data_IF_979295666727
#
_entry.id   IF_979295666727
#
_cell.length_a   1.000
_cell.length_b   1.000
_cell.length_c   1.000
_cell.angle_alpha   90.00
_cell.angle_beta   90.00
_cell.angle_gamma   90.00
#
_symmetry.space_group_name_H-M   'P 1'
#
loop_
_entity.id
_entity.type
_entity.pdbx_description
1 polymer ?
#
# COMPACT_ATOMS: atom_id res chain seq x y z
N UNK A 1 31.38 22.45 11.68
CA UNK A 1 30.82 21.77 10.43
C UNK A 1 29.38 21.92 9.54
N UNK A 2 29.03 22.43 8.74
CA UNK A 2 28.22 22.84 8.10
C UNK A 2 27.16 22.22 8.81
N UNK A 3 25.47 22.38 8.82
CA UNK A 3 24.39 21.40 8.78
C UNK A 3 24.15 20.68 7.40
N UNK A 4 23.97 19.62 7.36
CA UNK A 4 23.98 18.28 6.15
C UNK A 4 22.96 18.81 5.44
N UNK A 5 22.55 19.55 4.44
CA UNK A 5 21.32 19.34 3.62
C UNK A 5 20.65 18.76 2.69
N UNK A 6 19.28 17.60 3.09
CA UNK A 6 18.95 16.49 2.07
C UNK A 6 18.07 17.17 1.80
N UNK A 7 17.99 16.50 0.33
CA UNK A 7 16.64 16.66 -0.19
C UNK A 7 15.93 15.43 -0.57
N UNK A 8 14.39 15.18 0.01
CA UNK A 8 13.70 14.43 -0.28
C UNK A 8 12.70 14.20 -1.34
N UNK A 9 12.40 13.28 -1.98
CA UNK A 9 11.76 13.58 -3.21
C UNK A 9 10.43 12.71 -3.18
N UNK A 10 9.04 13.42 -2.77
CA UNK A 10 8.06 13.18 -2.58
C UNK A 10 7.54 12.31 -1.35
N UNK A 11 6.06 13.45 -1.05
CA UNK A 11 5.71 13.75 0.38
C UNK A 11 4.75 12.56 0.52
N UNK A 12 4.98 11.24 0.51
CA UNK A 12 4.04 10.35 0.38
C UNK A 12 4.22 9.26 1.72
N UNK A 13 4.01 8.48 2.55
CA UNK A 13 4.41 7.44 3.77
C UNK A 13 5.70 7.56 3.58
N UNK A 14 6.49 6.90 2.58
CA UNK A 14 7.96 6.67 2.48
C UNK A 14 8.54 7.96 2.75
N UNK A 15 8.40 8.98 2.28
CA UNK A 15 8.96 10.13 2.26
C UNK A 15 8.89 10.82 4.04
N UNK A 16 7.84 11.15 4.04
CA UNK A 16 7.61 11.52 5.29
C UNK A 16 8.18 11.04 6.58
N UNK A 17 8.16 9.18 6.19
CA UNK A 17 8.94 8.14 7.41
C UNK A 17 10.39 8.65 7.05
N UNK A 18 10.89 8.66 5.59
CA UNK A 18 12.37 9.27 5.76
C UNK A 18 12.76 10.53 6.54
N UNK A 19 12.17 11.45 6.38
CA UNK A 19 12.27 12.61 6.86
C UNK A 19 12.07 12.35 8.88
N UNK A 20 11.24 11.83 9.46
CA UNK A 20 10.70 11.76 10.24
C UNK A 20 12.50 10.80 10.68
N UNK A 21 12.80 9.71 10.04
CA UNK A 21 13.99 8.43 10.75
C UNK A 21 15.83 9.69 10.36
N UNK A 22 15.24 10.58 9.58
CA UNK A 22 16.38 10.94 9.66
C UNK A 22 16.88 12.12 10.07
N UNK A 23 15.65 12.68 10.61
CA UNK A 23 15.47 13.70 12.07
C UNK A 23 16.11 12.91 13.35
N UNK A 24 15.82 11.77 13.68
CA UNK A 24 16.21 10.60 14.36
C UNK A 24 17.32 9.93 14.52
N UNK A 25 18.34 10.19 13.50
CA UNK A 25 19.42 9.31 13.27
C UNK A 25 20.33 10.51 13.33
N UNK A 26 20.47 11.69 12.79
CA UNK A 26 20.90 12.78 12.88
C UNK A 26 21.28 14.23 13.51
N UNK A 27 19.78 14.04 14.33
CA UNK A 27 19.90 14.90 15.25
C UNK A 27 19.45 16.61 14.65
N UNK A 28 19.98 17.63 15.29
CA UNK A 28 18.82 18.61 15.34
C UNK A 28 19.92 19.89 14.02
N UNK A 29 21.21 19.47 13.57
CA UNK A 29 21.78 20.24 12.66
C UNK A 29 21.74 19.30 11.37
N UNK A 30 20.53 19.46 10.79
CA UNK A 30 19.93 18.84 9.71
C UNK A 30 18.84 19.53 9.21
N UNK A 31 19.50 20.09 7.82
CA UNK A 31 18.40 20.90 7.17
C UNK A 31 17.78 19.60 5.90
N UNK A 32 16.53 19.46 6.32
CA UNK A 32 15.62 18.47 6.01
C UNK A 32 14.53 19.63 4.61
N UNK A 33 14.39 19.02 3.30
CA UNK A 33 13.43 19.35 2.42
C UNK A 33 12.56 18.57 1.48
N UNK A 34 11.47 18.16 2.16
CA UNK A 34 10.31 17.14 1.19
C UNK A 34 10.02 18.29 0.04
N UNK A 35 9.91 17.87 -1.45
CA UNK A 35 9.92 18.05 -2.14
C UNK A 35 8.32 17.43 -2.61
N UNK A 36 7.31 17.97 -2.97
CA UNK A 36 5.87 16.99 -3.04
C UNK A 36 5.52 17.86 -4.55
N UNK A 37 5.31 17.08 -5.41
CA UNK A 37 4.74 17.88 -6.89
C UNK A 37 3.05 18.09 -6.78
N UNK A 38 2.63 17.53 -6.04
CA UNK A 38 0.98 17.77 -5.79
C UNK A 38 1.18 18.69 -4.56
N UNK A 39 -0.59 19.46 -4.27
CA UNK A 39 -0.78 20.56 -3.54
C UNK A 39 -0.67 20.30 -1.73
N UNK A 40 -0.47 18.72 -1.57
CA UNK A 40 -0.81 18.23 -0.04
C UNK A 40 -0.08 16.86 -0.33
N UNK A 41 0.65 16.95 1.10
CA UNK A 41 1.38 15.39 1.42
C UNK A 41 0.13 13.90 1.38
N UNK A 42 0.58 12.64 1.45
CA UNK A 42 0.40 11.46 1.29
C UNK A 42 -0.01 10.78 0.24
N UNK A 43 0.18 11.32 -0.97
CA UNK A 43 0.71 10.69 -2.24
C UNK A 43 -0.98 9.42 -2.29
N UNK A 44 -0.65 8.65 -2.06
CA UNK A 44 -1.23 7.43 -2.63
C UNK A 44 -1.98 6.94 -1.27
N UNK A 45 -1.77 7.62 -0.16
CA UNK A 45 -2.59 8.05 1.08
C UNK A 45 -3.76 9.41 0.75
N UNK A 46 -4.46 9.24 0.18
CA UNK A 46 -5.44 10.26 0.23
C UNK A 46 -7.29 10.24 0.70
N UNK A 47 -7.58 10.95 0.92
CA UNK A 47 -8.36 11.07 1.81
C UNK A 47 -9.63 11.94 0.56
N UNK A 48 -10.92 11.96 0.71
CA UNK A 48 -11.40 12.61 -0.17
C UNK A 48 -13.18 12.97 0.60
N UNK A 49 -13.53 14.15 -0.17
CA UNK A 49 -14.57 13.97 0.15
C UNK A 49 -15.95 13.51 -0.73
N UNK A 50 -16.54 12.77 -0.32
CA UNK A 50 -18.21 12.14 -0.74
C UNK A 50 -19.44 12.58 -0.19
N UNK A 51 -19.71 13.36 -0.96
CA UNK A 51 -21.68 14.02 0.07
C UNK A 51 -21.22 14.29 1.29
N UNK A 52 -19.89 15.10 1.73
CA UNK A 52 -19.60 15.64 2.98
C UNK A 52 -19.49 14.93 4.08
N UNK A 53 -18.99 13.04 3.59
CA UNK A 53 -18.27 12.08 4.26
C UNK A 53 -16.77 12.22 3.86
N UNK A 54 -15.99 12.19 4.71
CA UNK A 54 -14.10 11.90 4.12
C UNK A 54 -14.33 10.52 4.08
N UNK A 55 -14.04 9.84 2.97
CA UNK A 55 -13.29 8.28 2.72
C UNK A 55 -12.19 8.31 2.25
N UNK A 56 -11.18 7.46 2.19
CA UNK A 56 -9.60 6.93 1.98
C UNK A 56 -10.24 6.11 0.41
N UNK A 57 -9.21 7.18 -0.35
CA UNK A 57 -9.45 7.22 -1.51
C UNK A 57 -8.31 6.02 -2.10
N UNK A 58 -7.07 5.96 -1.02
CA UNK A 58 -6.18 4.91 -1.90
C UNK A 58 -5.82 3.76 -0.45
N UNK A 59 -4.48 4.06 0.30
CA UNK A 59 -4.21 2.82 1.56
C UNK A 59 -5.23 3.21 2.55
N UNK A 60 -5.73 2.29 2.95
CA UNK A 60 -6.56 2.46 3.61
C UNK A 60 -5.96 1.88 5.49
N UNK A 61 -5.53 0.53 5.13
CA UNK A 61 -5.56 -0.33 6.26
C UNK A 61 -4.01 -0.59 7.33
N UNK A 62 -4.19 -0.46 8.25
CA UNK A 62 -3.30 -0.17 9.00
C UNK A 62 -3.01 -2.08 10.10
N UNK A 63 -1.99 -3.05 9.95
CA UNK A 63 -2.16 -4.36 10.58
C UNK A 63 -1.19 -3.61 11.84
N UNK A 64 -2.19 -4.39 12.99
CA UNK A 64 -1.88 -3.74 14.37
C UNK A 64 -0.39 -4.20 14.90
N UNK A 65 0.34 -5.55 14.19
CA UNK A 65 2.00 -5.45 14.30
C UNK A 65 2.60 -4.39 13.58
N UNK A 66 2.25 -3.54 12.60
CA UNK A 66 2.64 -2.76 12.08
C UNK A 66 3.57 -1.79 12.61
N UNK A 67 4.70 -1.94 13.23
CA UNK A 67 5.06 -1.24 14.34
C UNK A 67 5.67 0.45 14.63
N UNK A 68 5.96 0.27 13.01
CA UNK A 68 6.49 2.00 12.56
C UNK A 68 4.62 2.74 12.63
N UNK A 69 4.32 2.72 11.96
CA UNK A 69 2.88 3.07 11.79
C UNK A 69 1.86 2.66 12.64
N UNK A 70 1.70 1.84 13.55
CA UNK A 70 1.07 2.27 15.08
C UNK A 70 1.70 3.02 15.66
N UNK A 71 3.27 3.05 16.20
CA UNK A 71 3.95 4.14 16.92
C UNK A 71 3.72 5.44 16.21
N UNK A 72 3.46 5.51 15.03
CA UNK A 72 3.46 6.79 14.52
C UNK A 72 1.84 7.36 14.73
N UNK A 73 0.90 6.35 14.75
CA UNK A 73 -0.32 6.80 15.00
C UNK A 73 -0.21 7.54 16.70
N UNK A 74 0.05 6.80 17.69
CA UNK A 74 0.47 7.08 18.98
C UNK A 74 0.71 8.42 19.06
N UNK A 75 2.45 8.37 18.66
CA UNK A 75 2.81 9.29 19.12
C UNK A 75 2.81 10.57 18.25
N UNK A 76 1.25 10.49 17.13
CA UNK A 76 1.16 11.75 16.65
C UNK A 76 0.23 12.06 17.40
N UNK A 77 -0.41 11.34 18.62
CA UNK A 77 -1.60 11.49 18.89
C UNK A 77 -3.32 11.02 18.45
N UNK A 78 -2.83 10.31 16.84
CA UNK A 78 -4.00 10.32 16.50
C UNK A 78 -4.68 8.93 16.66
N UNK A 79 -6.03 9.00 16.47
CA UNK A 79 -7.30 8.08 16.76
C UNK A 79 -7.11 7.17 15.76
N UNK A 80 -7.31 5.97 16.56
CA UNK A 80 -7.42 4.56 15.29
C UNK A 80 -9.06 4.43 15.37
N UNK A 81 -9.37 4.25 14.36
CA UNK A 81 -10.60 3.67 13.90
C UNK A 81 -10.60 2.71 13.60
N UNK A 82 -11.98 1.15 13.39
CA UNK A 82 -11.96 0.37 12.31
C UNK A 82 -12.08 0.80 10.94
N UNK A 83 -11.36 0.02 10.25
CA UNK A 83 -11.36 0.62 8.46
C UNK A 83 -13.02 0.30 8.30
N UNK A 84 -13.59 1.11 7.49
CA UNK A 84 -15.47 1.19 6.62
C UNK A 84 -16.22 1.03 8.15
N UNK A 85 -16.05 1.28 8.57
CA UNK A 85 -16.59 1.19 10.19
C UNK A 85 -17.85 2.30 9.50
N UNK A 86 -19.06 1.24 9.93
CA UNK A 86 -20.50 2.19 9.34
C UNK A 86 -21.65 1.68 10.17
N UNK A 87 -21.82 1.28 11.35
CA UNK A 87 -22.37 1.73 12.56
C UNK A 87 -21.39 0.30 13.65
N UNK A 88 -20.86 1.41 14.60
CA UNK A 88 -20.21 0.66 15.64
C UNK A 88 -20.69 -0.77 16.15
N UNK A 89 -19.85 -2.15 16.08
CA UNK A 89 -20.12 -3.17 16.50
C UNK A 89 -21.03 -4.03 15.45
N UNK A 90 -20.99 -3.71 13.95
CA UNK A 90 -21.47 -4.70 13.33
C UNK A 90 -20.31 -5.35 12.70
N UNK A 91 -20.33 -6.68 12.89
CA UNK A 91 -19.04 -7.34 11.71
C UNK A 91 -19.34 -7.16 10.06
N UNK A 92 -18.22 -6.85 9.39
CA UNK A 92 -18.88 -6.20 7.97
C UNK A 92 -18.57 -7.58 7.57
N UNK A 93 -20.37 -7.64 6.34
CA UNK A 93 -20.17 -8.69 5.71
C UNK A 93 -19.36 -9.09 4.63
N UNK A 94 -19.18 -10.36 3.91
CA UNK A 94 -18.46 -10.85 2.73
C UNK A 94 -19.03 -11.46 1.90
N UNK A 95 -18.74 -10.92 0.52
CA UNK A 95 -18.51 -11.94 -0.16
C UNK A 95 -17.78 -11.97 -1.34
N UNK A 96 -17.83 -13.59 -1.86
CA UNK A 96 -16.91 -13.54 -3.53
C UNK A 96 -17.78 -13.97 -4.55
N UNK A 97 -17.51 -13.06 -5.37
CA UNK A 97 -18.54 -13.16 -6.62
C UNK A 97 -17.92 -13.94 -7.63
N UNK A 98 -18.23 -14.26 -8.15
CA UNK A 98 -17.20 -15.18 -9.50
C UNK A 98 -17.98 -14.71 -11.28
N UNK A 99 -18.86 -13.78 -11.44
CA UNK A 99 -18.98 -13.20 -12.20
C UNK A 99 -20.99 -13.65 -12.35
N UNK A 100 -21.45 -14.68 -12.12
CA UNK A 100 -22.58 -15.12 -11.74
C UNK A 100 -23.05 -15.62 -10.70
N UNK A 101 -22.68 -15.64 -9.33
CA UNK A 101 -23.51 -15.97 -8.55
C UNK A 101 -22.36 -15.99 -7.29
N UNK A 102 -22.94 -15.82 -5.75
CA UNK A 102 -21.44 -16.10 -4.85
C UNK A 102 -21.39 -16.99 -4.59
N UNK A 103 -20.12 -17.16 -4.71
CA UNK A 103 -18.95 -18.68 -4.65
C UNK A 103 -19.18 -18.62 -3.07
N UNK A 104 -19.00 -17.51 -2.33
CA UNK A 104 -19.15 -17.74 -0.90
C UNK A 104 -19.35 -16.45 0.08
N UNK A 105 -20.71 -16.24 0.68
CA UNK A 105 -20.88 -15.56 1.75
C UNK A 105 -21.04 -15.70 3.04
N UNK A 106 -20.46 -14.57 4.04
CA UNK A 106 -20.91 -14.79 5.21
C UNK A 106 -22.23 -14.67 5.41
N UNK A 107 -22.67 -14.93 6.50
CA UNK A 107 -23.99 -14.87 7.32
C UNK A 107 -24.09 -13.99 8.34
N UNK A 108 -24.95 -13.27 9.04
CA UNK A 108 -25.42 -12.81 10.29
C UNK A 108 -24.70 -13.90 11.44
N UNK A 109 -25.02 -15.23 11.58
CA UNK A 109 -24.32 -15.92 12.30
C UNK A 109 -23.07 -16.36 11.71
N UNK A 110 -22.25 -16.36 13.08
CA UNK A 110 -20.48 -16.66 12.77
C UNK A 110 -20.57 -18.07 12.20
N UNK A 111 -21.59 -19.07 13.55
CA UNK A 111 -21.86 -20.20 13.29
C UNK A 111 -22.09 -20.92 11.76
N UNK A 112 -22.92 -20.00 11.37
CA UNK A 112 -23.30 -20.37 9.72
C UNK A 112 -22.14 -20.20 8.94
N UNK A 113 -21.62 -19.21 9.02
CA UNK A 113 -20.76 -18.63 8.08
C UNK A 113 -19.33 -19.67 8.31
N UNK A 114 -18.74 -20.02 9.58
CA UNK A 114 -18.28 -20.81 9.97
C UNK A 114 -18.43 -22.44 8.86
N UNK A 115 -19.84 -22.96 9.17
CA UNK A 115 -20.34 -23.98 8.50
C UNK A 115 -20.03 -24.27 6.90
N UNK A 116 -20.33 -22.75 6.35
CA UNK A 116 -20.38 -22.73 4.63
C UNK A 116 -19.01 -22.90 4.22
N UNK A 117 -17.59 -22.27 5.39
CA UNK A 117 -16.29 -22.36 5.00
C UNK A 117 -16.16 -23.56 5.05
N UNK A 118 -16.30 -24.27 6.09
CA UNK A 118 -15.88 -25.74 6.18
C UNK A 118 -16.38 -26.89 5.00
N UNK A 119 -17.50 -26.40 4.84
CA UNK A 119 -18.41 -27.11 3.77
C UNK A 119 -17.49 -26.98 2.46
N UNK A 120 -17.44 -25.66 2.08
CA UNK A 120 -16.73 -24.96 0.66
C UNK A 120 -15.13 -25.48 0.53
N UNK A 121 -14.60 -24.90 1.91
CA UNK A 121 -13.51 -25.09 1.61
C UNK A 121 -12.55 -26.40 2.99
N UNK A 122 -13.04 -26.74 3.28
CA UNK A 122 -12.99 -27.99 4.33
C UNK A 122 -11.97 -27.09 5.16
N UNK A 123 -11.75 -27.99 6.75
CA UNK A 123 -11.41 -27.64 7.82
C UNK A 123 -9.32 -26.87 7.28
N UNK A 124 -8.95 -27.71 7.06
CA UNK A 124 -7.54 -28.12 6.95
C UNK A 124 -6.95 -26.91 6.19
N UNK A 125 -7.22 -26.16 5.06
CA UNK A 125 -6.74 -25.31 4.70
C UNK A 125 -6.82 -23.79 4.53
N UNK A 126 -8.30 -23.04 5.47
CA UNK A 126 -7.97 -22.26 6.16
C UNK A 126 -6.56 -22.37 7.64
N UNK A 127 -7.09 -23.46 8.36
CA UNK A 127 -6.18 -23.04 9.56
C UNK A 127 -4.79 -23.05 8.93
N UNK A 128 -4.48 -23.99 7.88
CA UNK A 128 -2.82 -23.96 7.32
C UNK A 128 -2.45 -22.83 6.63
N UNK A 129 -3.16 -22.13 5.93
CA UNK A 129 -2.96 -20.93 5.28
C UNK A 129 -2.90 -19.81 6.68
N UNK A 130 -4.02 -19.36 7.36
CA UNK A 130 -3.90 -19.23 8.46
C UNK A 130 -2.24 -19.34 9.11
N UNK A 131 -1.74 -20.39 9.48
CA UNK A 131 -0.33 -20.73 10.32
C UNK A 131 0.72 -20.03 9.31
N UNK A 132 0.41 -20.01 8.31
CA UNK A 132 1.54 -19.78 7.25
C UNK A 132 1.78 -18.64 7.02
N UNK A 133 0.43 -17.65 7.01
CA UNK A 133 0.39 -16.37 7.18
C UNK A 133 1.15 -15.72 8.36
N UNK A 134 0.86 -15.94 9.34
CA UNK A 134 0.95 -15.82 10.45
C UNK A 134 2.88 -16.20 10.95
N UNK A 135 2.99 -17.18 10.18
CA UNK A 135 4.63 -17.43 10.44
C UNK A 135 5.75 -16.40 9.66
N UNK A 136 4.64 -16.15 8.62
CA UNK A 136 5.43 -14.91 7.05
C UNK A 136 5.22 -13.22 8.21
N UNK A 137 4.43 -13.20 9.01
CA UNK A 137 4.14 -11.83 9.58
C UNK A 137 5.66 -11.99 10.82
N UNK A 138 5.50 -13.17 11.71
CA UNK A 138 6.40 -13.29 12.39
C UNK A 138 7.76 -13.22 12.27
N UNK A 139 8.12 -13.75 10.53
CA UNK A 139 9.80 -14.02 10.19
C UNK A 139 9.82 -12.11 9.90
N UNK A 140 8.54 -11.61 9.07
CA UNK A 140 8.97 -10.11 8.56
C UNK A 140 9.33 -9.33 9.88
N UNK A 141 8.42 -9.71 11.06
CA UNK A 141 8.98 -9.07 12.44
C UNK A 141 9.89 -8.68 13.07
N UNK A 142 10.84 -9.63 12.49
CA UNK A 142 12.02 -9.70 12.79
C UNK A 142 13.09 -8.47 12.23
N UNK A 143 12.69 -8.00 11.65
CA UNK A 143 13.45 -6.79 10.67
C UNK A 143 13.39 -5.61 11.83
N UNK A 144 12.31 -5.30 13.00
CA UNK A 144 12.49 -4.13 13.47
C UNK A 144 13.63 -4.75 14.76
N UNK A 145 14.12 -6.05 15.02
CA UNK A 145 15.36 -6.55 16.53
C UNK A 145 16.47 -5.84 15.59
N UNK A 146 16.76 -5.78 13.87
CA UNK A 146 17.88 -6.11 13.52
C UNK A 146 17.96 -4.18 12.98
N UNK A 147 16.77 -3.30 12.45
CA UNK A 147 16.88 -2.37 12.57
C UNK A 147 16.95 -1.06 13.76
N UNK A 148 16.90 -1.61 15.26
CA UNK A 148 16.99 -1.09 16.26
C UNK A 148 19.10 -1.58 17.01
N UNK A 149 19.13 -2.58 16.26
CA UNK A 149 20.06 -3.16 16.66
C UNK A 149 21.20 -2.28 15.81
N UNK A 150 20.83 -1.42 14.93
CA UNK A 150 21.31 -0.67 13.64
C UNK A 150 22.09 -0.91 12.06
N UNK A 151 21.41 -2.11 12.17
CA UNK A 151 21.86 -2.75 10.63
C UNK A 151 21.36 -2.13 9.62
N UNK A 152 21.42 -2.54 8.73
CA UNK A 152 21.45 -1.05 7.67
C UNK A 152 21.49 -2.60 6.43
N UNK A 153 20.83 -2.52 5.24
CA UNK A 153 20.52 -3.04 3.91
C UNK A 153 21.38 -2.41 2.55
N UNK A 154 21.66 -2.63 1.77
CA UNK A 154 21.99 -2.08 0.33
C UNK A 154 20.82 -2.29 -0.41
N UNK A 155 19.86 -3.79 -0.07
CA UNK A 155 19.11 -3.41 -1.19
C UNK A 155 17.67 -4.04 -0.62
N UNK A 156 16.34 -4.14 -1.08
CA UNK A 156 15.43 -4.86 -0.61
C UNK A 156 15.43 -7.03 -0.27
N UNK A 157 16.56 -6.89 -1.39
CA UNK A 157 16.96 -8.58 -1.86
C UNK A 157 17.72 -8.95 -0.52
N UNK A 158 19.25 -8.11 0.26
CA UNK A 158 19.85 -8.39 1.11
C UNK A 158 19.09 -8.19 2.04
N UNK A 159 17.99 -7.61 2.12
CA UNK A 159 17.15 -7.38 3.62
C UNK A 159 16.25 -8.63 3.68
N UNK A 160 15.73 -9.15 2.19
CA UNK A 160 14.72 -10.51 2.48
C UNK A 160 15.76 -11.65 2.70
N UNK A 161 17.05 -11.53 2.00
CA UNK A 161 17.85 -13.25 2.72
C UNK A 161 17.95 -12.86 3.82
N UNK A 162 18.40 -11.33 4.52
CA UNK A 162 18.65 -11.68 6.37
C UNK A 162 17.45 -12.24 6.98
N UNK A 163 16.40 -12.03 6.59
CA UNK A 163 15.16 -12.69 7.15
C UNK A 163 14.38 -13.84 6.45
N UNK A 164 15.21 -14.58 6.01
CA UNK A 164 15.22 -16.19 5.28
C UNK A 164 13.42 -15.89 3.82
N UNK A 165 13.27 -14.74 3.45
CA UNK A 165 12.11 -14.41 2.72
C UNK A 165 12.52 -14.45 1.08
N UNK A 166 13.46 -14.44 1.09
CA UNK A 166 14.37 -14.62 -0.25
C UNK A 166 13.45 -15.52 -1.14
N UNK A 167 13.44 -16.75 -0.76
CA UNK A 167 12.76 -17.61 -1.65
C UNK A 167 11.61 -17.44 -2.18
N UNK A 168 10.61 -16.94 -1.18
CA UNK A 168 9.37 -16.25 -1.67
C UNK A 168 9.59 -14.71 -2.56
N UNK A 169 10.31 -14.24 -2.65
CA UNK A 169 10.38 -13.74 -4.24
C UNK A 169 10.77 -13.99 -5.78
N UNK A 170 11.42 -15.36 -5.69
CA UNK A 170 11.46 -15.71 -6.49
C UNK A 170 10.23 -17.28 -7.31
N UNK A 171 9.15 -17.47 -6.04
CA UNK A 171 8.12 -17.82 -6.85
C UNK A 171 6.59 -17.47 -6.87
N UNK A 172 6.06 -17.50 -7.39
CA UNK A 172 4.27 -16.48 -7.02
C UNK A 172 3.95 -17.39 -5.74
N UNK A 173 2.75 -16.46 -5.90
CA UNK A 173 2.05 -16.94 -4.60
C UNK A 173 1.04 -18.51 -4.72
N UNK A 174 1.02 -18.68 -5.69
CA UNK A 174 0.27 -19.82 -6.38
C UNK A 174 1.43 -21.01 -6.40
N UNK A 175 2.52 -20.76 -6.40
CA UNK A 175 3.32 -22.12 -6.19
C UNK A 175 3.52 -22.04 -4.50
N UNK A 176 3.48 -20.43 -3.91
CA UNK A 176 3.71 -20.93 -2.32
C UNK A 176 2.41 -21.66 -2.03
N UNK A 177 1.50 -21.07 -2.32
CA UNK A 177 0.25 -21.64 -1.64
C UNK A 177 -0.03 -23.23 -1.91
N UNK A 178 1.04 -23.79 -3.40
CA UNK A 178 0.56 -25.17 -3.49
C UNK A 178 1.64 -26.18 -3.01
N UNK A 179 3.27 -25.86 -2.68
CA UNK A 179 3.99 -25.95 -1.74
C UNK A 179 3.16 -26.43 -0.45
N UNK A 180 2.15 -25.09 0.33
CA UNK A 180 1.71 -25.51 1.50
C UNK A 180 0.66 -26.07 1.74
N UNK A 181 0.34 -26.79 0.69
CA UNK A 181 -0.48 -28.34 -0.03
C UNK A 181 -2.13 -27.50 0.04
N UNK A 182 -2.13 -26.30 -0.19
CA UNK A 182 -3.27 -25.49 -1.28
C UNK A 182 -3.22 -25.56 -2.28
N UNK A 183 -4.71 -25.75 -2.98
CA UNK A 183 -4.50 -26.02 -4.55
C UNK A 183 -6.11 -25.46 -5.28
N UNK A 184 -6.50 -25.56 -6.20
CA UNK A 184 -7.84 -25.46 -6.78
C UNK A 184 -8.53 -24.32 -6.19
N UNK A 185 -10.19 -24.89 -6.29
CA UNK A 185 -11.33 -23.73 -5.46
C UNK A 185 -10.58 -23.13 -4.54
N UNK A 186 -9.64 -24.10 -3.11
CA UNK A 186 -9.89 -22.93 -2.24
C UNK A 186 -8.75 -22.00 -2.73
N UNK A 187 -7.49 -21.97 -3.66
CA UNK A 187 -6.57 -20.82 -4.29
C UNK A 187 -7.72 -19.74 -5.00
N UNK A 188 -8.42 -20.05 -5.94
CA UNK A 188 -9.20 -19.59 -6.88
C UNK A 188 -10.35 -18.68 -6.08
N UNK A 189 -10.78 -19.02 -5.12
CA UNK A 189 -12.17 -18.45 -4.43
C UNK A 189 -11.86 -17.75 -3.01
N UNK A 190 -10.81 -17.92 -2.56
CA UNK A 190 -10.19 -17.45 -1.42
C UNK A 190 -9.10 -16.63 -1.67
N UNK A 191 -8.03 -17.07 -1.59
CA UNK A 191 -7.06 -16.30 -1.74
C UNK A 191 -6.60 -14.99 -2.44
N UNK A 192 -7.14 -15.66 -4.31
CA UNK A 192 -7.32 -15.08 -4.72
C UNK A 192 -8.02 -13.51 -4.90
N UNK A 193 -9.23 -13.32 -4.79
CA UNK A 193 -9.73 -12.20 -4.19
C UNK A 193 -9.58 -11.79 -3.10
N UNK A 194 -9.05 -11.66 -2.48
CA UNK A 194 -7.88 -11.80 -1.26
C UNK A 194 -6.79 -10.64 -1.73
N UNK A 195 -5.41 -11.16 -2.23
CA UNK A 195 -4.71 -10.56 -3.69
C UNK A 195 -5.68 -9.67 -4.17
N UNK A 196 -6.51 -9.48 -4.81
CA UNK A 196 -6.97 -8.73 -5.62
C UNK A 196 -7.64 -7.34 -4.75
N UNK A 197 -8.48 -7.60 -3.97
CA UNK A 197 -8.72 -6.87 -3.04
C UNK A 197 -7.33 -5.85 -3.14
N UNK A 198 -6.14 -6.22 -1.86
CA UNK A 198 -5.10 -5.88 -1.56
C UNK A 198 -4.33 -5.05 -2.78
N UNK A 199 -3.98 -5.67 -3.92
CA UNK A 199 -2.98 -4.90 -4.76
C UNK A 199 -3.81 -4.70 -6.31
N UNK A 200 -4.80 -5.59 -6.46
CA UNK A 200 -5.17 -5.31 -7.84
C UNK A 200 -4.95 -6.41 -8.96
N UNK A 201 -4.25 -7.69 -7.95
CA UNK A 201 -3.18 -8.27 -8.57
C UNK A 201 -3.98 -9.81 -8.05
N UNK A 202 -4.04 -11.04 -8.60
CA UNK A 202 -4.12 -12.41 -8.13
C UNK A 202 -2.80 -12.56 -7.84
N UNK A 203 -3.21 -14.25 -7.26
CA UNK A 203 -1.85 -14.79 -6.77
C UNK A 203 -0.58 -15.44 -7.43
N UNK A 204 -0.62 -14.89 -9.17
CA UNK A 204 0.87 -14.32 -9.55
C UNK A 204 1.73 -13.69 -9.28
N UNK A 205 1.38 -12.73 -8.24
CA UNK A 205 2.32 -11.79 -7.08
C UNK A 205 3.56 -12.85 -6.79
N UNK A 206 4.43 -12.25 -6.19
CA UNK A 206 5.70 -13.04 -6.23
C UNK A 206 4.75 -13.97 -4.45
N UNK A 207 5.58 -14.32 -4.05
CA UNK A 207 4.80 -15.17 -2.60
C UNK A 207 5.02 -14.55 -1.35
N UNK A 208 6.25 -13.57 -1.28
CA UNK A 208 6.43 -12.60 -0.47
C UNK A 208 4.98 -11.45 0.01
N UNK A 209 5.00 -10.82 -0.95
CA UNK A 209 3.36 -10.23 -1.52
C UNK A 209 1.98 -10.51 -1.34
N UNK A 210 2.25 -12.30 -1.93
CA UNK A 210 1.07 -12.58 -1.59
C UNK A 210 0.74 -13.06 -0.09
N UNK A 211 1.48 -13.35 0.83
CA UNK A 211 1.42 -13.76 2.14
C UNK A 211 1.30 -12.18 2.78
N UNK A 212 1.69 -11.30 2.38
CA UNK A 212 1.65 -9.44 3.13
C UNK A 212 -0.10 -9.36 3.01
N UNK A 213 -0.50 -9.83 1.50
CA UNK A 213 -1.84 -9.32 1.25
C UNK A 213 -2.72 -10.31 1.78
N UNK A 214 -2.70 -11.41 2.34
CA UNK A 214 -3.59 -12.45 2.91
C UNK A 214 -3.25 -11.87 4.52
N UNK A 215 -2.30 -11.32 5.08
CA UNK A 215 -2.04 -11.08 6.20
C UNK A 215 -3.06 -9.61 6.49
N UNK A 216 -3.17 -8.44 5.27
CA UNK A 216 -3.83 -7.20 5.45
C UNK A 216 -5.13 -7.50 5.19
N UNK A 217 -5.64 -8.84 4.97
CA UNK A 217 -7.43 -9.47 5.03
C UNK A 217 -7.24 -10.10 6.27
N UNK A 218 -6.97 -9.44 7.23
CA UNK A 218 -6.91 -10.36 8.27
C UNK A 218 -7.19 -11.68 8.79
N UNK A 219 -6.03 -12.31 8.07
CA UNK A 219 -5.51 -13.98 8.73
C UNK A 219 -4.18 -13.72 10.00
N UNK A 220 -3.88 -12.18 10.48
CA UNK A 220 -3.03 -12.38 11.32
C UNK A 220 -2.95 -11.43 11.79
N UNK A 221 -3.97 -10.80 12.45
CA UNK A 221 -4.27 -10.05 13.54
C UNK A 221 -5.21 -9.08 13.20
N UNK A 222 -5.61 -7.84 14.16
CA UNK A 222 -6.52 -6.89 13.62
C UNK A 222 -6.07 -5.99 12.95
N UNK A 223 -7.33 -4.78 12.65
CA UNK A 223 -6.90 -3.88 11.53
C UNK A 223 -7.56 -2.65 11.68
N UNK A 224 -6.98 -1.54 11.67
CA UNK A 224 -7.46 0.16 12.34
C UNK A 224 -6.97 0.50 10.68
N UNK A 225 -7.23 1.96 10.72
CA UNK A 225 -7.62 3.54 10.11
C UNK A 225 -6.88 4.27 10.91
N UNK A 226 -6.64 5.34 10.53
CA UNK A 226 -6.44 6.47 10.90
C UNK A 226 -7.74 7.47 11.14
N UNK A 227 -8.84 8.11 12.04
CA UNK A 227 -9.64 8.73 12.42
C UNK A 227 -9.43 10.25 11.56
N UNK A 228 -9.75 10.78 10.43
CA UNK A 228 -9.73 11.76 9.50
C UNK A 228 -8.82 11.71 8.54
N UNK A 229 -8.12 10.05 8.11
CA UNK A 229 -7.78 9.66 7.40
C UNK A 229 -6.16 9.60 7.18
N UNK A 230 -5.76 8.37 6.77
CA UNK A 230 -4.11 7.94 7.29
C UNK A 230 -3.01 8.95 6.83
N UNK A 231 -3.53 9.63 5.74
CA UNK A 231 -2.61 11.37 5.38
C UNK A 231 -2.12 12.02 6.15
N UNK A 232 -2.95 11.99 7.27
CA UNK A 232 -2.17 12.73 8.74
C UNK A 232 -1.46 12.45 9.63
N UNK A 233 -0.90 11.03 9.13
CA UNK A 233 0.40 10.92 9.96
C UNK A 233 1.33 11.11 8.47
N UNK A 234 1.38 11.19 7.45
CA UNK A 234 2.46 11.99 6.77
C UNK A 234 2.41 13.29 7.15
N UNK A 235 0.93 14.45 7.31
CA UNK A 235 1.58 15.80 7.55
C UNK A 235 2.12 16.00 9.29
N UNK A 236 1.82 14.60 10.57
CA UNK A 236 2.33 14.79 11.77
C UNK A 236 4.23 14.68 11.44
N UNK A 237 4.52 13.26 10.39
CA UNK A 237 6.01 13.14 11.04
C UNK A 237 6.37 14.08 9.87
N UNK A 238 6.13 15.10 8.92
CA UNK A 238 6.91 16.36 8.31
C UNK A 238 7.01 17.42 9.60
N UNK A 239 5.81 17.44 10.23
CA UNK A 239 5.98 18.71 10.88
C UNK A 239 6.84 18.23 12.63
N UNK A 240 7.10 17.08 13.02
CA UNK A 240 7.72 16.91 13.87
C UNK A 240 9.04 16.47 13.39
N UNK A 241 9.51 15.81 12.30
CA UNK A 241 10.63 15.95 12.12
C UNK A 241 11.46 17.54 11.71
N UNK A 242 10.40 18.11 12.00
CA UNK A 242 10.76 20.06 11.28
C UNK A 242 11.88 19.41 10.02
N UNK A 243 10.79 19.29 8.80
CA UNK A 243 11.29 19.41 8.00
C UNK A 243 10.60 20.42 6.67
N UNK A 244 11.36 21.21 5.74
CA UNK A 244 10.82 22.29 5.15
C UNK A 244 9.92 21.78 4.05
N UNK A 245 8.82 21.94 4.35
CA UNK A 245 7.88 21.22 3.30
C UNK A 245 7.62 22.46 1.78
N UNK A 246 7.64 22.13 0.47
CA UNK A 246 7.42 22.02 -0.57
C UNK A 246 6.48 21.74 -1.34
N UNK A 247 5.25 21.87 -1.01
CA UNK A 247 4.13 21.02 -2.47
C UNK A 247 4.52 22.29 -3.63
N UNK A 248 3.38 21.47 -4.95
CA UNK A 248 3.93 22.02 -5.59
C UNK A 248 4.99 22.45 -6.41
N UNK A 249 6.23 21.47 -6.17
CA UNK A 249 6.96 21.41 -6.24
C UNK A 249 7.55 20.19 -7.14
N UNK A 250 7.25 19.97 -8.12
CA UNK A 250 7.67 18.52 -9.07
C UNK A 250 9.11 18.61 -9.94
N UNK A 251 9.83 18.06 -9.05
CA UNK A 251 11.50 17.82 -9.76
C UNK A 251 11.48 17.03 -11.17
N UNK A 252 11.77 17.47 -11.95
CA UNK A 252 12.29 17.18 -13.34
C UNK A 252 13.53 16.40 -13.63
N UNK A 253 14.37 17.07 -12.71
CA UNK A 253 16.07 16.36 -12.98
C UNK A 253 16.85 16.10 -11.54
N UNK A 254 18.16 15.33 -11.43
CA UNK A 254 19.11 15.68 -10.52
C UNK A 254 19.98 15.26 -11.28
N UNK A 255 20.71 16.43 -10.78
CA UNK A 255 22.32 16.43 -11.37
C UNK A 255 23.47 15.87 -10.77
N UNK A 256 24.72 15.56 -10.27
CA UNK A 256 25.47 15.11 -9.66
C UNK A 256 26.61 16.30 -10.15
N UNK A 257 26.85 17.02 -8.78
CA UNK A 257 27.88 18.33 -8.94
C UNK A 257 29.21 17.58 -7.90
N UNK A 258 30.12 18.48 -8.11
CA UNK A 258 31.20 18.47 -7.43
C UNK A 258 31.04 18.18 -5.63
N UNK A 259 30.23 19.09 -5.14
CA UNK A 259 30.19 19.28 -3.98
C UNK A 259 28.37 18.48 -3.43
N UNK A 260 27.97 17.76 -4.08
CA UNK A 260 26.33 17.26 -3.50
C UNK A 260 25.45 17.18 -5.09
N UNK A 261 24.26 17.59 -5.20
CA UNK A 261 23.26 17.12 -5.87
C UNK A 261 22.78 18.48 -6.39
N UNK A 262 22.48 18.54 -7.45
CA UNK A 262 21.41 19.78 -8.34
C UNK A 262 20.28 19.54 -8.87
N UNK A 263 19.38 19.82 -7.79
CA UNK A 263 17.90 19.77 -8.26
C UNK A 263 17.57 20.44 -9.56
N UNK A 264 16.25 20.51 -10.17
CA UNK A 264 15.91 21.04 -11.31
C UNK A 264 14.06 20.71 -10.96
N UNK A 265 13.78 21.80 -10.82
CA UNK A 265 12.01 22.15 -10.64
C UNK A 265 11.28 22.58 -11.97
N UNK A 266 10.27 21.86 -12.09
CA UNK A 266 9.74 22.40 -13.56
C UNK A 266 9.11 23.54 -13.36
N UNK A 267 9.36 24.36 -12.38
CA UNK A 267 9.24 25.78 -12.11
C UNK A 267 10.15 26.95 -12.87
N UNK A 268 11.77 25.69 -13.18
CA UNK A 268 12.30 26.45 -13.74
C UNK A 268 13.83 26.35 -12.38
N UNK A 269 13.45 26.77 -11.43
CA UNK A 269 13.95 26.92 -9.77
C UNK A 269 15.05 25.83 -10.22
N UNK A 270 16.26 25.84 -9.54
CA UNK A 270 17.51 24.90 -8.83
C UNK A 270 17.31 25.33 -7.44
N UNK A 271 17.73 24.02 -6.95
CA UNK A 271 18.05 23.84 -5.23
C UNK A 271 19.42 22.95 -5.18
N UNK A 272 20.13 23.46 -4.17
CA UNK A 272 21.52 22.36 -4.06
C UNK A 272 21.44 21.58 -2.53
N UNK A 273 21.78 20.17 -2.53
CA UNK A 273 21.79 19.28 -1.78
C UNK A 273 22.88 19.01 -1.61
N UNK A 274 23.17 18.02 -0.28
CA UNK A 274 24.26 17.09 0.38
C UNK A 274 24.21 15.96 -0.61
N UNK A 275 22.83 15.30 -0.18
CA UNK A 275 22.46 13.85 -0.17
C UNK A 275 20.87 14.12 -1.28
N UNK A 276 20.49 13.29 -1.40
CA UNK A 276 18.91 13.16 -1.93
C UNK A 276 18.71 11.76 -1.88
N UNK A 277 17.02 11.66 -1.42
CA UNK A 277 16.25 10.67 -0.75
C UNK A 277 15.10 10.52 -1.67
N UNK A 278 14.99 9.51 -2.84
CA UNK A 278 13.54 9.24 -3.50
C UNK A 278 13.18 8.30 -2.89
N UNK A 279 11.81 9.39 -2.69
CA UNK A 279 10.42 8.50 -1.65
C UNK A 279 9.18 8.58 -3.08
N UNK A 280 9.79 8.49 -4.23
CA UNK A 280 8.04 7.77 -5.32
C UNK A 280 9.13 6.88 -5.92
N UNK A 281 8.43 6.13 -6.85
CA UNK A 281 8.88 5.31 -8.07
C UNK A 281 9.74 5.82 -8.99
N UNK A 282 10.88 5.74 -9.05
CA UNK A 282 11.71 6.51 -10.18
C UNK A 282 11.21 6.45 -11.47
N UNK A 283 10.68 5.12 -11.98
CA UNK A 283 10.44 5.12 -13.52
C UNK A 283 9.03 5.93 -13.69
N UNK A 284 7.80 6.36 -12.42
CA UNK A 284 6.93 7.09 -12.93
C UNK A 284 7.13 8.73 -12.69
N UNK A 285 7.88 8.75 -11.88
CA UNK A 285 8.59 10.03 -11.63
C UNK A 285 9.12 11.15 -12.34
N UNK A 286 9.24 10.38 -13.43
CA UNK A 286 9.54 10.87 -15.01
C UNK A 286 11.39 11.74 -14.51
N UNK A 287 11.48 11.93 -13.46
CA UNK A 287 13.02 12.16 -13.14
C UNK A 287 13.81 11.60 -14.00
N UNK A 288 15.29 13.16 -14.56
CA UNK A 288 16.01 12.93 -14.92
C UNK A 288 17.66 12.59 -14.20
N UNK A 289 18.12 11.70 -14.89
CA UNK A 289 19.28 11.49 -13.92
C UNK A 289 20.88 11.89 -14.42
N UNK A 290 21.61 12.81 -14.09
CA UNK A 290 22.79 13.56 -14.71
C UNK A 290 23.93 13.10 -14.01
N UNK A 291 24.84 12.64 -14.74
CA UNK A 291 26.43 12.50 -14.07
C UNK A 291 26.27 11.29 -12.97
N UNK A 292 25.28 10.58 -12.70
CA UNK A 292 25.09 10.00 -11.52
C UNK A 292 25.11 7.96 -12.66
N UNK A 293 25.58 7.46 -12.00
CA UNK A 293 26.75 6.24 -12.14
C UNK A 293 25.45 5.00 -11.76
N UNK A 294 23.62 5.44 -11.65
CA UNK A 294 22.95 4.65 -11.31
C UNK A 294 22.87 2.97 -11.99
N UNK A 295 22.82 2.01 -10.59
CA UNK A 295 22.51 0.35 -11.57
C UNK A 295 21.36 0.56 -12.67
N UNK A 296 21.57 -0.16 -13.29
CA UNK A 296 20.17 -0.30 -14.43
C UNK A 296 19.06 -1.59 -13.32
N UNK A 297 19.07 -1.83 -12.57
CA UNK A 297 17.71 -2.17 -11.56
C UNK A 297 16.81 -1.17 -11.23
N UNK A 298 17.75 0.31 -10.83
CA UNK A 298 17.09 1.20 -10.49
C UNK A 298 16.81 2.13 -11.49
N UNK A 299 17.41 2.21 -12.88
CA UNK A 299 17.09 2.85 -13.99
C UNK A 299 15.63 1.91 -14.49
N UNK A 300 15.65 0.81 -14.92
CA UNK A 300 14.67 -0.22 -15.38
C UNK A 300 13.62 0.29 -14.84
N UNK A 301 12.91 0.28 -16.24
CA UNK A 301 11.14 0.77 -16.20
C UNK A 301 10.67 -0.35 -15.64
N UNK A 302 9.39 -0.53 -14.84
CA UNK A 302 8.64 -1.75 -14.38
C UNK A 302 7.43 -0.87 -14.32
N UNK A 303 6.67 -2.22 -14.58
CA UNK A 303 4.79 -1.89 -15.10
C UNK A 303 4.47 -1.79 -13.38
N UNK A 304 3.50 -0.43 -13.52
CA UNK A 304 2.12 -1.00 -12.45
C UNK A 304 1.19 -1.14 -12.58
N UNK A 305 0.31 -1.35 -11.78
CA UNK A 305 -0.77 -1.98 -11.78
C UNK A 305 -1.56 -0.09 -11.49
N UNK A 306 -2.30 -0.22 -12.66
CA UNK A 306 -2.93 0.66 -12.66
C UNK A 306 -4.77 0.08 -11.57
N UNK A 307 -5.13 1.02 -11.07
CA UNK A 307 -6.64 1.06 -10.13
C UNK A 307 -7.08 2.35 -10.34
N UNK A 308 -8.54 1.91 -10.53
CA UNK A 308 -9.66 2.86 -11.02
C UNK A 308 -9.89 2.86 -9.27
N UNK A 309 -10.15 3.83 -8.43
CA UNK A 309 -11.31 3.88 -7.57
C UNK A 309 -12.31 4.83 -7.92
N UNK A 310 -13.61 4.37 -8.18
CA UNK A 310 -14.86 4.81 -8.14
C UNK A 310 -15.72 5.05 -6.80
N UNK A 311 -15.99 6.46 -6.43
CA UNK A 311 -16.88 6.61 -5.20
C UNK A 311 -18.11 6.72 -6.02
N UNK A 312 -19.30 6.06 -5.90
CA UNK A 312 -20.45 6.25 -5.75
C UNK A 312 -21.20 6.44 -4.81
N UNK A 313 -22.38 7.64 -4.89
CA UNK A 313 -23.43 7.32 -3.81
C UNK A 313 -24.79 6.72 -4.59
N UNK A 314 -25.57 5.27 -4.33
CA UNK A 314 -26.39 4.82 -5.01
C UNK A 314 -27.18 3.43 -4.47
N UNK A 315 -27.69 2.92 -5.36
CA UNK A 315 -28.29 1.54 -4.78
C UNK A 315 -27.91 0.75 -5.90
N UNK A 316 -27.36 -0.03 -5.55
CA UNK A 316 -26.54 -1.60 -5.98
C UNK A 316 -27.54 -2.63 -6.66
N UNK A 317 -27.51 -2.86 -7.70
CA UNK A 317 -29.00 -3.45 -8.15
C UNK A 317 -28.77 -5.23 -7.60
N UNK A 318 -29.63 -5.42 -7.11
CA UNK A 318 -30.06 -6.65 -6.32
C UNK A 318 -29.88 -8.13 -7.41
N UNK A 319 -30.25 -7.74 -8.88
CA UNK A 319 -30.81 -8.77 -9.44
C UNK A 319 -29.10 -9.63 -10.11
N UNK A 320 -28.27 -8.03 -10.78
CA UNK A 320 -27.22 -7.86 -10.64
C UNK A 320 -26.37 -9.62 -10.33
N UNK A 321 -26.09 -9.16 -8.76
CA UNK A 321 -25.87 -9.94 -7.95
C UNK A 321 -26.88 -11.23 -7.41
N UNK A 322 -27.84 -11.35 -7.66
CA UNK A 322 -28.89 -12.88 -7.93
C UNK A 322 -29.12 -12.54 -5.79
N UNK A 323 -29.62 -11.44 -5.45
CA UNK A 323 -29.89 -11.22 -3.91
C UNK A 323 -31.24 -10.66 -4.19
N UNK A 324 -31.82 -10.39 -3.29
CA UNK A 324 -33.42 -10.51 -2.90
C UNK A 324 -33.61 -8.92 -2.94
N UNK A 325 -32.13 -8.19 -2.50
CA UNK A 325 -32.42 -6.57 -2.21
C UNK A 325 -31.29 -6.27 -2.15
N UNK A 326 -31.63 -5.13 -2.52
CA UNK A 326 -29.80 -4.07 -2.36
C UNK A 326 -29.13 -4.14 -1.00
N UNK A 327 -29.99 -4.17 0.08
CA UNK A 327 -29.60 -4.26 1.72
C UNK A 327 -29.18 -6.03 1.89
N UNK A 328 -29.40 -6.96 1.16
CA UNK A 328 -29.12 -8.27 1.51
C UNK A 328 -27.64 -8.52 0.21
N UNK A 329 -27.26 -7.55 -0.17
CA UNK A 329 -25.58 -7.22 -0.46
C UNK A 329 -24.29 -7.38 0.42
N UNK A 330 -23.72 -8.02 -0.12
CA UNK A 330 -22.51 -7.89 1.57
C UNK A 330 -22.18 -6.69 0.99
N UNK A 331 -21.59 -6.27 2.57
CA UNK A 331 -20.69 -4.77 2.43
C UNK A 331 -19.55 -4.74 1.86
N UNK A 332 -18.89 -6.09 1.91
CA UNK A 332 -17.92 -6.16 0.76
C UNK A 332 -18.19 -7.57 -0.07
N UNK A 333 -18.06 -6.98 -1.46
CA UNK A 333 -18.00 -7.68 -2.88
C UNK A 333 -16.65 -7.89 -3.12
N UNK A 334 -15.74 -9.17 -3.06
CA UNK A 334 -14.40 -9.53 -3.51
C UNK A 334 -15.14 -10.07 -4.68
N UNK A 335 -13.57 -10.46 -5.69
CA UNK A 335 -14.76 -11.30 -6.95
C UNK A 335 -12.55 -12.23 -7.42
N UNK A 336 -13.26 -13.38 -7.66
CA UNK A 336 -12.35 -14.36 -8.49
C UNK A 336 -11.95 -13.76 -10.18
N UNK A 337 -10.82 -14.16 -10.08
CA UNK A 337 -9.88 -13.92 -11.50
C UNK A 337 -10.43 -13.94 -12.93
N UNK A 338 -11.41 -13.59 -13.44
CA UNK A 338 -11.85 -14.33 -14.54
C UNK A 338 -12.20 -13.02 -15.36
N UNK A 339 -11.66 -13.09 -16.58
CA UNK A 339 -12.32 -12.02 -17.55
C UNK A 339 -13.97 -11.73 -17.63
N UNK A 340 -14.30 -12.65 -17.46
CA UNK A 340 -15.95 -12.27 -16.92
C UNK A 340 -16.39 -11.35 -16.47
N UNK A 341 -15.68 -10.89 -15.01
CA UNK A 341 -15.69 -9.92 -13.90
C UNK A 341 -14.55 -8.74 -13.97
N UNK A 342 -15.71 -7.60 -14.38
CA UNK A 342 -15.32 -6.49 -14.95
C UNK A 342 -14.47 -5.63 -13.59
N UNK A 343 -14.33 -6.02 -12.56
CA UNK A 343 -13.79 -5.28 -11.36
C UNK A 343 -13.35 -6.22 -10.65
N UNK A 344 -12.69 -5.71 -9.76
CA UNK A 344 -11.89 -6.47 -8.53
C UNK A 344 -13.03 -6.19 -7.03
N UNK A 345 -13.39 -5.39 -6.88
CA UNK A 345 -14.12 -5.48 -5.49
C UNK A 345 -15.06 -4.19 -5.61
N UNK A 346 -16.00 -4.73 -4.79
CA UNK A 346 -17.22 -3.47 -4.73
C UNK A 346 -17.33 -3.15 -3.18
N UNK A 347 -16.87 -2.06 -2.45
CA UNK A 347 -17.52 -2.26 -0.74
C UNK A 347 -18.27 -0.70 -0.67
N UNK A 348 -19.09 -0.88 0.36
CA UNK A 348 -19.54 -0.18 0.72
C UNK A 348 -18.72 0.35 1.82
N UNK A 349 -18.51 1.93 1.48
CA UNK A 349 -17.46 2.24 2.54
C UNK A 349 -17.46 3.44 3.42
N UNK A 350 -19.38 4.29 3.24
CA UNK A 350 -19.52 5.19 4.08
C UNK A 350 -21.00 5.42 3.91
N UNK A 351 -21.91 6.16 5.10
CA UNK A 351 -23.10 6.45 4.39
C UNK A 351 -22.86 8.78 4.41
N UNK A 352 -23.49 8.80 3.21
CA UNK A 352 -23.39 10.37 2.95
C UNK A 352 -24.82 10.89 4.26
N UNK A 353 -23.87 11.44 4.84
CA UNK A 353 -25.04 13.07 5.46
C UNK A 353 -26.48 12.69 5.27
N UNK A 354 -26.92 12.53 4.34
CA UNK A 354 -28.49 12.29 4.12
C UNK A 354 -29.20 11.16 4.06
N UNK A 355 -27.73 9.84 4.70
CA UNK A 355 -28.06 8.79 4.91
C UNK A 355 -28.15 7.33 3.75
N UNK A 356 -27.50 8.26 2.72
CA UNK A 356 -27.27 7.89 1.68
C UNK A 356 -25.94 6.90 1.49
N UNK A 357 -25.93 5.33 0.99
CA UNK A 357 -24.78 4.47 1.08
C UNK A 357 -23.91 4.57 -0.21
N UNK A 358 -22.46 5.15 0.09
CA UNK A 358 -21.46 5.25 -0.09
C UNK A 358 -20.55 4.19 -0.75
N UNK A 359 -20.46 3.88 -1.88
CA UNK A 359 -19.49 2.57 -2.56
C UNK A 359 -18.69 3.07 -3.06
N UNK A 360 -17.17 2.35 -2.84
CA UNK A 360 -16.02 1.97 -3.48
C UNK A 360 -15.88 1.01 -4.70
N UNK A 361 -15.90 1.37 -6.15
CA UNK A 361 -15.65 0.21 -6.81
C UNK A 361 -14.59 0.66 -7.21
N UNK A 362 -13.42 -0.91 -7.51
CA UNK A 362 -12.15 -0.90 -7.66
C UNK A 362 -11.91 -1.74 -8.86
N UNK A 363 -11.70 -0.69 -10.41
CA UNK A 363 -11.86 -1.51 -11.82
C UNK A 363 -9.78 -1.74 -12.05
N UNK A 364 -9.86 -2.12 -12.92
CA UNK A 364 -8.61 -1.84 -13.44
C UNK A 364 -8.45 -0.99 -15.05
N UNK A 365 -9.48 -0.93 -15.78
CA UNK A 365 -9.87 -0.21 -16.42
C UNK A 365 -10.40 0.87 -16.03
N UNK A 366 -10.67 2.19 -16.72
CA UNK A 366 -11.82 3.16 -16.22
C UNK A 366 -13.14 2.44 -16.52
N UNK A 367 -13.55 1.88 -15.52
CA UNK A 367 -15.09 1.37 -16.12
C UNK A 367 -16.09 1.89 -16.92
N UNK A 368 -16.60 1.53 -17.72
CA UNK A 368 -17.28 2.33 -18.96
C UNK A 368 -18.55 2.58 -17.81
N UNK A 369 -19.39 3.98 -18.30
CA UNK A 369 -20.54 4.29 -17.79
C UNK A 369 -21.31 2.86 -17.53
N UNK A 370 -21.40 2.15 -18.28
CA UNK A 370 -22.53 0.93 -18.90
C UNK A 370 -21.87 0.14 -17.90
N UNK A 371 -21.21 0.12 -17.16
CA UNK A 371 -20.72 -0.98 -16.29
C UNK A 371 -21.89 -0.38 -14.99
N UNK A 372 -21.36 0.53 -14.61
CA UNK A 372 -22.25 1.68 -13.40
C UNK A 372 -23.74 1.14 -13.94
N UNK A 373 -24.42 1.14 -14.71
CA UNK A 373 -25.58 1.27 -15.12
C UNK A 373 -25.84 -0.54 -14.54
N UNK A 374 -24.70 -1.20 -15.50
CA UNK A 374 -24.86 -2.56 -14.74
C UNK A 374 -24.93 -2.78 -13.29
N UNK A 375 -23.98 -2.63 -12.72
CA UNK A 375 -24.55 -2.24 -11.05
C UNK A 375 -24.85 -1.89 -10.39
N UNK A 376 -25.63 -0.65 -10.93
CA UNK A 376 -26.39 0.35 -9.95
C UNK A 376 -28.01 0.49 -10.57
N UNK A 377 -28.71 0.64 -9.73
CA UNK A 377 -30.47 1.06 -9.91
C UNK A 377 -30.11 2.63 -9.88
N UNK A 378 -29.78 2.98 -8.99
CA UNK A 378 -29.64 4.59 -8.65
C UNK A 378 -28.61 4.81 -8.49
N UNK A 379 -27.76 6.14 -9.11
CA UNK A 379 -26.47 6.52 -8.61
C UNK A 379 -26.47 8.00 -8.87
N UNK A 380 -25.70 8.49 -7.54
CA UNK A 380 -25.77 10.00 -7.98
C UNK A 380 -23.79 10.14 -7.75
N UNK A 381 -23.02 11.02 -8.59
CA UNK A 381 -21.81 11.21 -8.89
C UNK A 381 -21.12 10.95 -7.86
N UNK A 382 -20.27 11.05 -7.85
CA UNK A 382 -18.65 10.02 -7.84
C UNK A 382 -17.44 10.56 -8.40
N UNK A 383 -16.62 10.51 -7.45
CA UNK A 383 -15.38 10.54 -7.69
C UNK A 383 -14.34 9.79 -8.47
N UNK A 384 -13.67 9.74 -9.17
CA UNK A 384 -13.30 8.90 -9.96
C UNK A 384 -11.78 8.65 -10.00
N UNK A 385 -11.17 7.95 -9.43
CA UNK A 385 -9.07 8.51 -9.30
C UNK A 385 -8.65 7.54 -9.92
N UNK A 386 -7.60 7.53 -10.75
CA UNK A 386 -6.46 6.41 -11.09
C UNK A 386 -5.56 6.81 -10.27
N UNK A 387 -5.49 5.62 -10.29
CA UNK A 387 -3.80 5.53 -9.44
C UNK A 387 -2.93 4.57 -10.33
N UNK A 388 -1.65 4.67 -10.23
CA UNK A 388 -0.56 4.05 -10.46
C UNK A 388 -0.29 3.16 -8.97
N UNK A 389 -1.20 2.08 -8.63
CA UNK A 389 -1.49 2.03 -7.51
C UNK A 389 -0.22 1.03 -6.78
N UNK A 390 0.49 -0.27 -7.44
CA UNK A 390 1.48 -0.65 -6.87
C UNK A 390 2.30 -1.27 -8.31
N UNK A 391 3.62 -1.55 -8.24
CA UNK A 391 4.38 -2.36 -8.86
C UNK A 391 3.56 -3.69 -9.52
N UNK A 392 3.57 -4.48 -10.38
CA UNK A 392 3.42 -5.67 -11.03
C UNK A 392 4.47 -6.41 -10.58
N UNK A 393 3.97 -6.84 -9.10
CA UNK A 393 4.59 -7.82 -8.12
C UNK A 393 5.20 -9.11 -8.54
N UNK A 394 5.99 -9.42 -9.82
CA UNK A 394 6.19 -10.70 -10.26
C UNK A 394 7.11 -10.93 -9.33
N UNK A 395 7.59 -12.58 -9.51
CA UNK A 395 8.82 -13.40 -9.04
C UNK A 395 9.90 -12.56 -9.77
N UNK A 396 11.31 -12.39 -8.79
CA UNK A 396 11.88 -12.11 -9.27
C UNK A 396 13.29 -11.44 -8.08
N UNK A 397 14.82 -12.41 -8.75
CA UNK A 397 15.58 -11.84 -7.74
C UNK A 397 16.43 -10.75 -7.97
N UNK A 398 15.79 -10.00 -9.09
CA UNK A 398 16.48 -9.01 -9.65
C UNK A 398 15.89 -7.46 -8.87
N UNK A 399 16.21 -6.84 -7.54
CA UNK A 399 15.38 -5.95 -6.90
C UNK A 399 16.35 -4.50 -7.16
N UNK A 400 15.91 -3.62 -6.97
CA UNK A 400 16.51 -1.97 -7.31
C UNK A 400 17.57 -2.30 -5.90
N UNK A 401 18.29 -1.26 -5.94
CA UNK A 401 19.12 -0.99 -4.35
C UNK A 401 18.33 0.20 -3.76
N UNK A 402 18.47 0.05 -2.43
CA UNK A 402 18.26 1.22 -1.65
C UNK A 402 19.34 2.42 -1.80
N UNK A 403 20.94 2.14 -2.26
CA UNK A 403 21.92 2.94 -2.29
C UNK A 403 21.98 2.97 -3.94
N UNK A 404 21.47 4.04 -4.21
CA UNK A 404 21.42 4.66 -5.82
C UNK A 404 23.03 4.68 -6.38
N UNK A 405 23.38 5.56 -5.48
CA UNK A 405 24.65 5.84 -5.55
C UNK A 405 25.18 6.68 -4.14
N UNK A 406 26.67 7.18 -4.57
CA UNK A 406 26.98 7.65 -3.10
C UNK A 406 26.24 9.16 -3.28
N UNK A 407 25.45 9.28 -1.63
CA UNK A 407 24.68 10.12 -1.77
C UNK A 407 23.61 10.48 -2.66
N UNK A 408 23.17 9.48 -2.96
CA UNK A 408 22.01 8.78 -3.38
C UNK A 408 21.03 8.05 -3.09
N UNK A 409 19.80 8.20 -2.34
CA UNK A 409 19.19 6.65 -1.59
C UNK A 409 17.69 6.44 -2.22
N UNK A 410 16.78 5.49 -2.08
CA UNK A 410 15.85 4.90 -2.52
C UNK A 410 14.87 4.41 -2.03
N UNK A 411 13.76 4.68 -1.61
CA UNK A 411 13.10 4.22 -0.22
C UNK A 411 12.41 3.17 -1.06
N UNK A 412 11.43 3.77 -1.98
CA UNK A 412 10.31 2.71 -2.86
C UNK A 412 11.35 1.89 -3.42
N UNK A 413 12.22 1.66 -3.52
CA UNK A 413 12.99 0.04 -4.05
C UNK A 413 12.34 -1.11 -3.11
N UNK A 414 12.49 -0.63 -2.20
CA UNK A 414 11.08 -2.03 -1.37
C UNK A 414 9.44 -2.37 -1.85
N UNK A 415 9.14 -1.78 -2.64
CA UNK A 415 7.90 -1.67 -3.30
C UNK A 415 7.51 -2.83 -4.31
N UNK A 416 9.19 -3.35 -5.19
CA UNK A 416 9.18 -4.37 -5.85
C UNK A 416 9.21 -5.35 -4.85
N UNK A 417 9.45 -5.74 -4.16
CA UNK A 417 9.58 -6.86 -3.23
C UNK A 417 8.05 -7.30 -2.77
N UNK A 418 7.22 -5.93 -2.13
CA UNK A 418 6.32 -5.70 -1.36
C UNK A 418 5.89 -4.31 -0.81
N UNK A 419 4.33 -3.97 -1.62
CA UNK A 419 4.29 -2.27 -1.04
C UNK A 419 3.14 -2.68 -0.49
N UNK A 420 3.51 -1.92 0.83
CA UNK A 420 2.60 -1.69 1.89
C UNK A 420 3.40 -0.61 2.59
N UNK A 421 2.35 0.79 3.62
CA UNK A 421 2.56 1.69 4.30
C UNK A 421 4.01 1.11 4.92
N UNK A 422 3.76 0.07 6.05
CA UNK A 422 4.42 -0.05 6.93
C UNK A 422 6.07 -0.40 6.04
N UNK A 423 5.64 -1.22 5.23
CA UNK A 423 7.36 -2.19 4.33
C UNK A 423 8.12 -0.88 3.86
N UNK A 424 7.02 0.47 3.68
CA UNK A 424 7.73 1.99 3.04
C UNK A 424 8.49 2.62 4.59
N UNK A 425 7.84 2.39 5.38
CA UNK A 425 8.36 2.79 7.03
C UNK A 425 9.48 2.02 7.29
N UNK A 426 9.41 0.89 7.08
CA UNK A 426 10.81 0.25 7.31
C UNK A 426 12.19 0.36 6.49
N UNK A 427 11.29 0.63 5.10
CA UNK A 427 12.48 0.91 4.16
C UNK A 427 13.10 2.33 4.35
N UNK A 428 12.38 3.03 4.80
CA UNK A 428 12.35 4.62 5.50
C UNK A 428 13.47 4.47 6.73
N UNK A 429 13.15 3.88 7.33
CA UNK A 429 14.36 3.56 8.77
C UNK A 429 15.90 3.15 8.10
N UNK A 430 15.71 1.71 6.87
CA UNK A 430 16.68 1.38 6.48
C UNK A 430 17.51 1.98 5.93
N UNK A 431 16.71 3.38 5.27
CA UNK A 431 17.53 4.46 4.27
C UNK A 431 18.11 5.80 5.13
N UNK A 432 17.45 5.57 6.46
CA UNK A 432 17.84 6.66 7.65
C UNK A 432 19.37 6.14 7.59
N UNK A 433 19.61 5.17 8.49
CA UNK A 433 20.92 4.34 8.71
C UNK A 433 22.03 4.40 7.96
N UNK A 434 21.69 4.28 7.01
CA UNK A 434 22.79 3.67 5.67
C UNK A 434 23.33 5.45 5.53
N UNK A 435 22.04 6.43 5.47
CA UNK A 435 22.41 7.74 4.92
C UNK A 435 23.92 7.86 6.47
N UNK A 436 23.31 7.71 7.61
CA UNK A 436 23.75 8.57 8.80
C UNK A 436 25.45 7.56 9.05
N UNK A 437 24.99 6.26 8.28
CA UNK A 437 26.55 5.42 8.24
C UNK A 437 27.66 6.00 7.19
N UNK A 438 27.16 6.82 6.43
CA UNK A 438 27.63 7.09 4.83
C UNK A 438 28.49 8.90 5.41
N UNK A 439 27.70 8.92 6.72
CA UNK A 439 27.76 10.88 7.11
C UNK A 439 28.87 9.97 8.05
N UNK A 440 29.01 9.22 8.77
CA UNK A 440 29.75 9.02 10.06
C UNK A 440 29.97 8.70 11.31
N UNK A 441 28.05 8.99 11.35
CA UNK A 441 27.54 8.90 12.51
C UNK A 441 26.85 7.62 13.00
#
# INVERSE_FOLDING_TARGET
MGSTNIAILGGGISGCSAAWFLREALGGELDLTVYERDAQLGGRLATIDVGGTPVEAGGTIIHETNRYLAGFVEQLGLRRVEPHQQDPGSEESVGVWNGRRFAFRTHDSALLTRLAAVWRFGVRSPLRLQREVQRRVEQWNQIYAHLDEGAAFDSPAALCSELGLEGLLEIDGRQWLANSGDRGRFVAEYATPLGRIMYGQDVSMNGFATSIALAGAGLAGSLFSVGGGNRLVCEGLVREARATLRCDAEIEAVSKSADGFELKLATGESARHDRVVFATPMGLAGVSLSGIDAPEPATRERAFQTTWATFIQGVPRADYFGVASAGALPDAVLTVEDDAVPFSSLGLVAKSASGASIYKLFTRDPGPESLLDELFESRELVEHIRWEAYPVLRPTSELPPFRVADGLFWVNAMEYAVSTMETQAVAARNVATLVAAELGV
#
